data_IF_981357554677
#
_entry.id   IF_981357554677
#
_cell.length_a   1.000
_cell.length_b   1.000
_cell.length_c   1.000
_cell.angle_alpha   90.00
_cell.angle_beta   90.00
_cell.angle_gamma   90.00
#
_symmetry.space_group_name_H-M   'P 1'
#
loop_
_entity.id
_entity.type
_entity.pdbx_description
1 polymer ?
#
# COMPACT_ATOMS: atom_id res chain seq x y z
N UNK A 1 7.95 55.55 6.08
CA UNK A 1 7.43 55.11 5.35
C UNK A 1 7.33 53.31 5.28
N UNK A 2 6.11 53.01 5.22
CA UNK A 2 6.68 51.13 5.58
C UNK A 2 7.16 50.22 4.74
N UNK A 3 7.96 49.93 5.32
CA UNK A 3 8.77 48.58 4.71
C UNK A 3 7.59 47.13 4.41
N UNK A 4 8.25 47.16 2.77
CA UNK A 4 7.24 45.56 2.07
C UNK A 4 8.04 45.17 0.70
N UNK A 5 9.37 44.92 1.21
CA UNK A 5 10.11 43.70 -0.01
C UNK A 5 10.00 42.58 0.37
N UNK A 6 8.10 41.81 0.18
CA UNK A 6 7.96 40.68 0.67
C UNK A 6 7.56 40.08 -0.92
N UNK A 7 8.42 39.45 -1.87
CA UNK A 7 8.21 38.95 -3.04
C UNK A 7 9.11 37.47 -2.74
N UNK A 8 8.74 36.50 -1.87
CA UNK A 8 8.68 35.18 -1.88
C UNK A 8 8.11 34.40 -2.93
N UNK A 9 9.29 34.07 -4.00
CA UNK A 9 8.78 33.50 -5.15
C UNK A 9 8.60 31.68 -4.84
N UNK A 10 7.54 31.78 -4.00
CA UNK A 10 7.10 29.67 -3.76
C UNK A 10 6.92 29.73 -5.25
N UNK A 11 7.71 28.82 -5.95
CA UNK A 11 7.67 27.86 -7.18
C UNK A 11 6.90 26.72 -6.50
N UNK A 12 5.62 26.90 -6.76
CA UNK A 12 4.16 26.04 -6.61
C UNK A 12 4.42 25.00 -7.83
N UNK A 13 5.64 23.79 -7.88
CA UNK A 13 5.68 23.02 -8.94
C UNK A 13 4.10 21.52 -7.87
N UNK A 14 2.88 22.34 -8.44
CA UNK A 14 1.80 21.89 -8.76
C UNK A 14 2.41 20.13 -8.66
N UNK A 15 2.48 19.46 -7.80
CA UNK A 15 2.45 17.89 -7.97
C UNK A 15 0.20 17.56 -8.35
N UNK A 16 0.50 17.51 -9.65
CA UNK A 16 -0.88 17.07 -9.77
C UNK A 16 -1.37 16.04 -9.28
N UNK A 17 -0.44 14.99 -8.38
CA UNK A 17 -0.89 14.06 -7.63
C UNK A 17 -0.58 14.78 -6.11
N UNK A 18 -1.98 15.07 -5.38
CA UNK A 18 -2.14 15.52 -4.35
C UNK A 18 -1.03 14.61 -2.93
N UNK A 19 -0.23 15.30 -1.79
CA UNK A 19 0.09 14.31 -1.15
C UNK A 19 -0.55 13.25 -0.27
N UNK A 20 -1.04 11.57 -1.55
CA UNK A 20 -1.63 10.88 -0.51
C UNK A 20 -1.21 9.92 0.61
N UNK A 21 -1.86 9.91 1.44
CA UNK A 21 -1.84 9.53 2.97
C UNK A 21 -0.87 8.33 2.60
N UNK A 22 0.46 8.10 3.29
CA UNK A 22 0.84 7.03 3.74
C UNK A 22 0.50 5.19 3.23
N UNK A 23 1.40 4.39 3.05
CA UNK A 23 0.74 2.84 2.80
C UNK A 23 -0.10 2.66 4.10
N UNK A 24 -0.43 2.94 4.88
CA UNK A 24 -0.79 3.28 6.34
C UNK A 24 -2.68 3.17 6.01
N UNK A 25 -2.43 4.53 5.09
CA UNK A 25 -4.10 5.42 5.00
C UNK A 25 -4.63 4.54 4.32
N UNK A 26 -3.90 3.77 3.33
CA UNK A 26 -5.04 3.34 2.13
C UNK A 26 -5.85 1.70 2.94
N UNK A 27 -7.19 2.04 2.84
CA UNK A 27 -7.97 1.22 3.49
C UNK A 27 -8.10 -0.13 2.73
N UNK A 28 -7.08 0.01 1.19
CA UNK A 28 -7.15 -1.40 0.58
C UNK A 28 -5.79 -2.36 1.18
N UNK A 29 -4.62 -1.35 1.83
CA UNK A 29 -3.98 -2.15 2.31
C UNK A 29 -3.86 -2.66 3.75
N UNK A 30 -5.04 -1.90 4.73
CA UNK A 30 -5.03 -2.28 5.69
C UNK A 30 -6.02 -3.66 5.90
N UNK A 31 -7.04 -3.83 4.89
CA UNK A 31 -7.33 -4.89 4.32
C UNK A 31 -6.93 -6.01 3.61
N UNK A 32 -6.02 -5.95 2.92
CA UNK A 32 -5.02 -7.09 2.54
C UNK A 32 -4.09 -7.28 4.07
N UNK A 33 -3.58 -6.67 4.61
CA UNK A 33 -2.80 -7.13 5.97
C UNK A 33 -4.31 -8.21 6.63
N UNK A 34 -5.28 -7.73 6.69
CA UNK A 34 -6.17 -8.57 7.88
C UNK A 34 -5.89 -9.86 7.04
N UNK A 35 -6.12 -9.49 5.30
CA UNK A 35 -6.21 -11.06 4.68
C UNK A 35 -5.55 -12.02 4.64
N UNK A 36 -3.92 -11.04 4.89
CA UNK A 36 -2.56 -12.23 4.99
C UNK A 36 -2.85 -12.56 6.13
N UNK A 37 -2.96 -12.10 7.74
CA UNK A 37 -3.04 -12.93 9.17
C UNK A 37 -3.76 -13.39 9.23
N UNK A 38 -5.12 -13.44 8.41
CA UNK A 38 -6.14 -14.80 8.51
C UNK A 38 -5.80 -15.51 7.73
N UNK A 39 -5.13 -16.11 6.84
CA UNK A 39 -4.89 -17.22 5.60
C UNK A 39 -4.36 -18.01 6.55
N UNK A 40 -3.36 -18.02 7.53
CA UNK A 40 -2.75 -18.77 8.09
C UNK A 40 -4.10 -19.46 9.05
N UNK A 41 -4.97 -19.05 9.70
CA UNK A 41 -6.34 -19.29 10.46
C UNK A 41 -7.01 -20.14 9.49
N UNK A 42 -7.43 -19.36 8.44
CA UNK A 42 -8.03 -20.25 7.54
C UNK A 42 -7.85 -21.52 7.11
N UNK A 43 -6.51 -21.37 6.33
CA UNK A 43 -5.86 -22.59 6.13
C UNK A 43 -6.06 -23.63 7.04
N UNK A 44 -5.67 -23.57 7.99
CA UNK A 44 -5.62 -24.35 9.54
C UNK A 44 -7.14 -24.78 9.81
N UNK A 45 -7.72 -24.35 9.76
CA UNK A 45 -9.28 -24.71 10.09
C UNK A 45 -10.05 -25.28 9.04
N UNK A 46 -9.99 -24.89 7.88
CA UNK A 46 -10.07 -25.47 6.83
C UNK A 46 -9.48 -26.70 5.68
N UNK A 47 -8.33 -26.69 6.54
CA UNK A 47 -7.68 -27.75 4.96
C UNK A 47 -7.03 -28.30 6.19
N UNK A 48 -7.50 -29.68 6.24
CA UNK A 48 -7.12 -30.82 6.73
C UNK A 48 -5.26 -31.23 6.57
N UNK A 49 -4.51 -31.07 5.84
CA UNK A 49 -3.30 -31.10 5.86
C UNK A 49 -2.85 -30.08 4.77
N UNK A 50 -0.95 -29.24 5.47
CA UNK A 50 -0.57 -28.18 5.04
C UNK A 50 -0.12 -28.75 3.20
N UNK A 51 -1.05 -29.05 2.23
CA UNK A 51 -0.79 -29.25 1.15
C UNK A 51 -0.65 -27.98 0.07
N UNK A 52 -0.58 -28.45 -1.29
CA UNK A 52 -0.08 -27.22 -2.22
C UNK A 52 -1.26 -25.99 -2.47
N UNK A 53 -2.75 -26.73 -1.97
CA UNK A 53 -3.28 -25.28 -1.97
C UNK A 53 -3.28 -24.49 -0.84
N UNK A 54 -2.50 -24.83 0.19
CA UNK A 54 -2.40 -23.77 1.37
C UNK A 54 -1.09 -23.17 1.27
N UNK A 55 -0.30 -23.43 0.46
CA UNK A 55 0.90 -22.92 0.10
C UNK A 55 0.82 -22.11 -1.47
N UNK A 56 -0.43 -22.26 -2.02
CA UNK A 56 -0.54 -21.58 -2.78
C UNK A 56 -1.79 -19.96 -2.44
N UNK A 57 -2.64 -20.24 -1.43
CA UNK A 57 -3.10 -19.33 -0.46
C UNK A 57 -2.09 -18.33 0.20
N UNK A 58 -1.16 -18.88 0.68
CA UNK A 58 -0.07 -18.25 1.21
C UNK A 58 0.75 -17.09 0.36
N UNK A 59 1.33 -17.74 -0.96
CA UNK A 59 1.74 -17.19 -1.78
C UNK A 59 0.75 -15.74 -2.76
N UNK A 60 -0.52 -16.53 -2.70
CA UNK A 60 -1.54 -15.38 -3.14
C UNK A 60 -1.92 -14.34 -2.32
N UNK A 61 -2.14 -14.62 -1.32
CA UNK A 61 -2.03 -13.75 0.17
C UNK A 61 -0.61 -12.50 0.49
N UNK A 62 0.26 -13.10 0.04
CA UNK A 62 1.63 -12.16 -0.08
C UNK A 62 1.69 -11.38 -1.36
N UNK A 63 1.66 -11.66 -2.16
CA UNK A 63 1.56 -11.20 -3.39
C UNK A 63 0.65 -10.13 -3.70
N UNK A 64 -0.33 -10.39 -2.90
CA UNK A 64 -1.43 -9.31 -3.07
C UNK A 64 -1.16 -8.37 -2.19
N UNK A 65 -0.38 -8.48 -1.14
CA UNK A 65 -0.07 -6.91 -0.33
C UNK A 65 1.14 -6.45 -1.32
N UNK A 66 2.02 -7.50 -1.97
CA UNK A 66 2.90 -6.71 -2.61
C UNK A 66 2.95 -5.72 -3.57
N UNK A 67 1.72 -6.26 -4.26
CA UNK A 67 0.91 -5.53 -5.70
C UNK A 67 0.54 -3.96 -5.40
N UNK A 68 -0.08 -3.92 -3.96
CA UNK A 68 -0.80 -2.92 -3.54
C UNK A 68 0.45 -2.05 -3.21
N UNK A 69 1.94 -2.20 -2.88
CA UNK A 69 2.88 -1.80 -2.25
C UNK A 69 3.14 -1.18 -3.88
N UNK A 70 3.66 -2.29 -4.68
CA UNK A 70 3.77 -1.50 -6.30
C UNK A 70 3.06 -0.53 -6.52
N UNK A 71 1.90 -1.24 -6.61
CA UNK A 71 1.03 -0.12 -7.29
C UNK A 71 1.13 1.24 -6.60
N UNK A 72 0.93 1.27 -5.51
CA UNK A 72 1.28 2.65 -4.96
C UNK A 72 2.51 3.56 -4.78
N UNK A 73 3.57 2.94 -5.64
CA UNK A 73 4.72 3.48 -6.24
C UNK A 73 4.76 3.21 -7.84
N UNK A 74 3.68 2.83 -8.44
CA UNK A 74 3.58 2.89 -9.44
C UNK A 74 2.57 4.10 -10.52
N UNK A 75 4.11 5.28 -10.47
CA UNK A 75 4.21 6.35 -11.32
C UNK A 75 5.87 6.06 -11.03
N UNK A 76 6.90 5.46 -11.60
CA UNK A 76 8.68 5.49 -11.39
C UNK A 76 9.39 4.56 -11.21
N UNK A 77 10.04 3.73 -11.95
CA UNK A 77 11.21 3.52 -11.80
C UNK A 77 11.06 1.64 -12.00
N UNK A 78 11.33 1.34 -13.26
CA UNK A 78 12.14 0.28 -13.80
C UNK A 78 13.53 0.74 -13.31
#
# INVERSE_FOLDING_TARGET
MFDNNKKNNNTNRESFIPPHGGYRDLITCQKSEIIYDGTPYFTKRFFRKQDRITAQMMQAARSGKQNIAEGRHGIGCL
#
